data_IF_081767168353
#
_entry.id   IF_081767168353
#
_cell.length_a   1.000
_cell.length_b   1.000
_cell.length_c   1.000
_cell.angle_alpha   90.00
_cell.angle_beta   90.00
_cell.angle_gamma   90.00
#
_symmetry.space_group_name_H-M   'P 1'
#
loop_
_entity.id
_entity.type
_entity.pdbx_description
1 polymer ?
#
# COMPACT_ATOMS: atom_id res chain seq x y z
N UNK A 1 -3.39 15.34 27.95
CA UNK A 1 -2.99 15.16 26.83
C UNK A 1 -3.48 16.51 26.19
N UNK A 2 -2.86 17.68 25.65
CA UNK A 2 -3.37 18.84 25.05
C UNK A 2 -3.81 18.32 23.64
N UNK A 3 -5.02 19.41 23.26
CA UNK A 3 -5.23 19.50 21.69
C UNK A 3 -4.14 19.87 20.89
N UNK A 4 -3.10 20.08 21.13
CA UNK A 4 -1.76 20.49 20.45
C UNK A 4 -1.17 19.24 20.03
N UNK A 5 -0.93 18.79 21.36
CA UNK A 5 -0.21 17.47 21.15
C UNK A 5 -0.67 15.86 20.39
N UNK A 6 -2.31 16.00 20.54
CA UNK A 6 -2.40 15.20 19.75
C UNK A 6 -2.81 15.53 17.93
N UNK A 7 -2.59 16.81 17.57
CA UNK A 7 -2.61 17.91 16.60
C UNK A 7 -1.35 16.98 16.21
N UNK A 8 -0.10 17.15 16.70
CA UNK A 8 0.95 17.06 16.04
C UNK A 8 0.95 15.32 15.60
N UNK A 9 0.97 14.22 16.99
CA UNK A 9 0.52 13.16 16.63
C UNK A 9 -0.56 12.78 15.28
N UNK A 10 -1.30 13.24 15.09
CA UNK A 10 -2.24 13.70 14.20
C UNK A 10 -1.29 13.55 12.51
N UNK A 11 -0.38 14.70 12.81
CA UNK A 11 0.00 15.29 11.48
C UNK A 11 1.35 14.32 10.59
N UNK A 12 1.92 13.49 12.22
CA UNK A 12 3.07 12.00 11.81
C UNK A 12 2.40 10.67 11.75
N UNK A 13 1.17 10.83 12.03
CA UNK A 13 0.69 10.01 11.26
C UNK A 13 -0.27 9.70 10.03
N UNK A 14 -0.54 11.06 9.19
CA UNK A 14 -0.53 11.42 8.04
C UNK A 14 0.33 11.13 7.29
N UNK A 15 1.62 12.30 7.37
CA UNK A 15 2.71 11.46 6.85
C UNK A 15 3.48 10.14 6.56
N UNK A 16 2.72 9.22 7.82
CA UNK A 16 3.32 7.75 7.62
C UNK A 16 2.11 7.43 7.21
N UNK A 17 1.27 7.72 6.56
CA UNK A 17 -0.02 6.85 5.66
C UNK A 17 1.01 7.18 4.25
N UNK A 18 1.00 8.85 3.98
CA UNK A 18 1.52 9.27 2.82
C UNK A 18 2.93 8.10 2.35
N UNK A 19 3.56 8.00 3.37
CA UNK A 19 5.23 7.23 3.02
C UNK A 19 4.32 5.72 2.56
N UNK A 20 3.35 5.11 3.33
CA UNK A 20 2.76 4.03 2.92
C UNK A 20 1.88 3.66 1.48
N UNK A 21 1.23 4.63 1.37
CA UNK A 21 0.63 5.00 0.12
C UNK A 21 1.59 5.14 -1.19
N UNK A 22 2.55 5.80 -0.81
CA UNK A 22 3.64 6.04 -2.21
C UNK A 22 4.76 4.45 -1.70
N UNK A 23 4.48 3.95 -1.15
CA UNK A 23 5.57 2.50 -1.16
C UNK A 23 4.49 1.13 -1.59
N UNK A 24 3.67 1.65 -1.44
CA UNK A 24 2.34 0.58 -2.16
C UNK A 24 2.58 0.91 -3.82
N UNK A 25 2.41 2.41 -4.19
CA UNK A 25 2.16 2.38 -4.87
C UNK A 25 3.53 1.86 -6.17
N UNK A 26 4.68 2.20 -5.63
CA UNK A 26 6.07 1.69 -5.92
C UNK A 26 5.94 0.38 -6.28
N UNK A 27 5.17 -0.38 -5.00
CA UNK A 27 4.95 -2.61 -5.30
C UNK A 27 4.40 -2.43 -6.09
N UNK A 28 2.96 -1.42 -6.73
CA UNK A 28 2.28 -2.05 -7.67
C UNK A 28 2.67 -1.67 -8.93
N UNK A 29 3.23 -1.09 -9.55
CA UNK A 29 4.10 -0.58 -10.62
C UNK A 29 5.36 -1.50 -10.80
N UNK A 30 6.01 -2.15 -9.63
CA UNK A 30 6.52 -3.05 -9.61
C UNK A 30 5.98 -4.84 -10.12
N UNK A 31 5.29 -5.27 -9.68
CA UNK A 31 4.46 -6.08 -9.83
C UNK A 31 4.05 -5.85 -11.35
N UNK A 32 3.13 -4.97 -11.60
CA UNK A 32 2.88 -4.99 -12.75
C UNK A 32 3.98 -5.16 -13.97
N UNK A 33 5.03 -4.58 -13.77
CA UNK A 33 6.09 -4.86 -15.05
C UNK A 33 6.60 -6.03 -14.62
N UNK A 34 6.72 -6.69 -13.66
CA UNK A 34 7.49 -8.38 -13.52
C UNK A 34 5.87 -9.40 -14.94
N UNK A 35 4.48 -8.75 -14.26
CA UNK A 35 3.57 -9.31 -15.24
C UNK A 35 3.63 -9.16 -16.52
N UNK A 36 4.30 -7.58 -16.48
CA UNK A 36 4.48 -7.42 -18.33
C UNK A 36 5.28 -8.30 -18.97
N UNK A 37 6.57 -8.33 -17.90
CA UNK A 37 7.85 -9.07 -18.23
C UNK A 37 7.35 -10.55 -19.01
N UNK A 38 6.61 -11.45 -17.64
CA UNK A 38 6.31 -12.76 -18.09
C UNK A 38 5.85 -12.84 -18.98
N UNK A 39 4.28 -11.92 -19.43
CA UNK A 39 3.75 -12.05 -20.56
C UNK A 39 4.70 -11.79 -21.73
N UNK A 40 5.37 -11.23 -21.82
CA UNK A 40 6.33 -10.87 -22.87
C UNK A 40 7.40 -12.16 -23.23
N UNK A 41 8.03 -12.87 -22.35
CA UNK A 41 8.38 -14.32 -22.42
C UNK A 41 7.72 -15.23 -22.59
N UNK A 42 6.72 -15.22 -21.86
CA UNK A 42 5.39 -16.51 -22.71
C UNK A 42 5.35 -16.36 -24.22
N UNK A 43 5.11 -15.00 -24.60
CA UNK A 43 5.06 -15.17 -26.07
C UNK A 43 6.25 -14.85 -26.52
N UNK A 44 7.03 -14.87 -26.43
CA UNK A 44 8.41 -15.08 -27.06
C UNK A 44 8.80 -16.76 -26.92
N UNK A 45 8.45 -17.17 -25.63
CA UNK A 45 8.51 -18.69 -25.97
C UNK A 45 7.69 -19.29 -27.21
N UNK A 46 6.40 -18.98 -27.10
CA UNK A 46 5.45 -19.39 -28.03
C UNK A 46 5.69 -19.13 -29.30
N UNK A 47 6.29 -18.14 -30.12
CA UNK A 47 6.73 -17.30 -31.09
C UNK A 47 8.33 -18.60 -31.34
N UNK A 48 8.95 -18.92 -30.46
CA UNK A 48 9.76 -19.82 -31.33
C UNK A 48 9.91 -21.27 -31.14
N UNK A 49 8.79 -21.53 -30.20
CA UNK A 49 8.09 -22.91 -30.39
C UNK A 49 7.40 -22.92 -31.85
N UNK A 50 6.86 -22.28 -32.12
CA UNK A 50 6.04 -22.39 -33.43
C UNK A 50 7.14 -22.20 -34.74
N UNK A 51 8.40 -22.01 -34.42
CA UNK A 51 9.16 -21.51 -35.46
C UNK A 51 10.22 -22.64 -35.37
N UNK A 52 10.55 -22.93 -34.01
CA UNK A 52 11.01 -24.54 -34.13
C UNK A 52 10.05 -25.75 -34.79
N UNK A 53 8.81 -25.58 -34.46
CA UNK A 53 8.31 -27.09 -34.89
C UNK A 53 7.80 -27.07 -36.46
N UNK A 54 8.06 -26.02 -37.49
CA UNK A 54 7.90 -25.39 -38.49
C UNK A 54 9.22 -25.91 -38.88
N UNK A 55 10.43 -25.19 -38.17
CA UNK A 55 11.62 -25.54 -39.20
C UNK A 55 12.23 -27.76 -38.80
N UNK A 56 11.56 -28.27 -37.89
CA UNK A 56 11.91 -29.15 -37.87
C UNK A 56 10.72 -30.20 -38.93
N UNK A 57 9.60 -30.33 -39.03
CA UNK A 57 8.75 -30.29 -39.92
C UNK A 57 9.25 -30.20 -41.42
N UNK A 58 10.25 -29.38 -41.67
CA UNK A 58 11.00 -29.01 -43.12
C UNK A 58 11.84 -30.10 -43.08
N UNK A 59 13.14 -29.83 -42.01
CA UNK A 59 14.36 -30.33 -42.12
C UNK A 59 14.73 -30.43 -41.27
N UNK A 60 14.35 -31.70 -40.80
CA UNK A 60 14.83 -31.94 -39.27
C UNK A 60 16.41 -32.39 -39.00
N UNK A 61 16.69 -31.60 -38.16
CA UNK A 61 18.38 -31.38 -37.82
C UNK A 61 18.70 -31.96 -36.18
N UNK A 62 19.24 -32.71 -35.92
CA UNK A 62 19.84 -33.13 -34.60
C UNK A 62 20.43 -31.90 -33.37
N UNK A 63 20.83 -31.34 -34.65
CA UNK A 63 21.99 -29.91 -34.01
C UNK A 63 20.71 -28.53 -33.23
N UNK A 64 19.69 -28.49 -34.62
CA UNK A 64 18.70 -27.42 -34.17
C UNK A 64 17.82 -27.99 -32.86
N UNK A 65 17.79 -29.83 -32.66
CA UNK A 65 16.85 -29.98 -30.94
C UNK A 65 18.02 -29.67 -30.07
N UNK A 66 19.06 -29.94 -30.41
CA UNK A 66 20.12 -29.24 -29.04
C UNK A 66 19.77 -28.02 -28.47
N UNK A 67 19.98 -27.10 -29.78
CA UNK A 67 20.11 -25.81 -29.58
C UNK A 67 18.83 -24.91 -28.79
N UNK A 68 17.53 -25.89 -29.57
CA UNK A 68 16.12 -25.76 -28.70
C UNK A 68 15.94 -25.90 -27.28
N UNK A 69 16.91 -27.34 -26.78
CA UNK A 69 16.96 -27.91 -25.51
C UNK A 69 16.96 -26.61 -24.65
N UNK A 70 18.64 -26.27 -25.07
CA UNK A 70 19.13 -25.31 -24.44
C UNK A 70 18.16 -24.39 -24.34
N UNK A 71 17.77 -23.51 -25.65
CA UNK A 71 16.84 -22.66 -25.48
C UNK A 71 15.45 -22.43 -24.26
N UNK A 72 14.99 -23.58 -24.26
CA UNK A 72 14.08 -23.48 -23.31
C UNK A 72 14.22 -24.02 -21.84
N UNK A 73 15.43 -24.34 -21.86
CA UNK A 73 15.83 -24.66 -20.19
C UNK A 73 15.92 -23.24 -20.09
N UNK A 74 16.32 -22.00 -20.57
CA UNK A 74 16.96 -21.04 -20.25
C UNK A 74 16.01 -20.42 -20.44
N UNK A 75 15.16 -20.55 -20.73
CA UNK A 75 13.54 -19.19 -20.92
C UNK A 75 13.09 -20.60 -20.25
N UNK A 76 13.08 -21.27 -19.64
CA UNK A 76 11.61 -22.04 -18.44
C UNK A 76 12.80 -21.59 -17.11
N UNK A 77 13.95 -21.46 -17.09
CA UNK A 77 14.93 -20.75 -16.20
C UNK A 77 14.18 -19.49 -15.75
N UNK A 78 14.49 -18.07 -16.67
CA UNK A 78 13.87 -16.85 -16.71
C UNK A 78 12.67 -16.92 -15.98
N UNK A 79 11.75 -18.06 -16.90
CA UNK A 79 10.27 -17.96 -16.16
C UNK A 79 10.06 -17.97 -14.90
N UNK A 80 10.89 -19.16 -14.04
CA UNK A 80 10.69 -19.54 -12.70
C UNK A 80 11.13 -18.43 -11.96
N UNK A 81 12.51 -17.86 -12.04
CA UNK A 81 12.85 -16.86 -11.38
C UNK A 81 11.80 -15.45 -11.47
N UNK A 82 11.50 -14.71 -12.13
CA UNK A 82 10.14 -14.19 -12.31
C UNK A 82 9.01 -14.37 -11.82
N UNK A 83 8.57 -15.64 -11.84
CA UNK A 83 7.29 -16.32 -11.25
C UNK A 83 7.58 -15.73 -9.72
N UNK A 84 8.51 -16.45 -9.15
CA UNK A 84 9.56 -16.17 -7.60
C UNK A 84 9.67 -14.91 -7.37
N UNK A 85 10.11 -13.62 -8.31
CA UNK A 85 10.03 -12.17 -8.09
C UNK A 85 8.91 -11.98 -7.88
N UNK A 86 7.68 -12.03 -8.63
CA UNK A 86 6.47 -11.41 -8.82
C UNK A 86 5.79 -12.05 -7.48
N UNK A 87 5.84 -13.31 -6.57
CA UNK A 87 4.72 -13.79 -5.85
C UNK A 87 5.38 -12.95 -4.57
N UNK A 88 6.79 -13.42 -4.22
CA UNK A 88 7.60 -12.30 -3.36
C UNK A 88 7.09 -10.73 -3.23
N UNK A 89 7.03 -9.75 -4.63
CA UNK A 89 6.52 -8.85 -4.76
C UNK A 89 5.16 -8.65 -4.35
N UNK A 90 3.84 -9.49 -4.82
CA UNK A 90 2.38 -9.68 -4.20
C UNK A 90 2.55 -9.67 -2.96
N UNK A 91 3.13 -10.44 -2.18
CA UNK A 91 3.23 -10.81 -0.79
C UNK A 91 3.69 -9.71 -0.04
N UNK A 92 4.57 -9.15 -0.43
CA UNK A 92 5.34 -7.53 0.22
C UNK A 92 4.24 -6.63 -0.08
N UNK A 93 3.45 -6.45 -1.17
CA UNK A 93 1.96 -5.95 -1.60
C UNK A 93 0.97 -5.93 -0.35
N UNK A 94 0.46 -7.40 0.02
CA UNK A 94 -0.38 -7.39 0.86
C UNK A 94 -0.16 -7.07 2.22
N UNK A 95 1.42 -7.19 2.41
CA UNK A 95 1.39 -6.69 4.10
C UNK A 95 1.51 -5.49 4.15
N UNK A 96 1.94 -4.35 3.07
CA UNK A 96 1.54 -3.24 3.02
C UNK A 96 0.59 -2.76 3.08
N UNK A 97 -0.38 -3.29 2.05
CA UNK A 97 -1.66 -2.65 2.26
C UNK A 97 -2.37 -2.86 3.69
N UNK A 98 -1.88 -4.41 4.21
CA UNK A 98 -2.32 -4.15 5.38
C UNK A 98 -1.90 -3.50 6.67
N UNK A 99 -0.50 -2.39 7.18
CA UNK A 99 0.19 -1.66 6.95
C UNK A 99 -1.09 -0.62 7.30
N UNK A 100 -1.06 -0.06 6.26
CA UNK A 100 -1.94 1.18 5.72
C UNK A 100 -3.29 1.12 6.34
N UNK A 101 -4.06 -0.28 6.35
CA UNK A 101 -5.43 -0.39 7.14
C UNK A 101 -4.47 0.14 8.49
N UNK A 102 -4.01 -0.44 9.44
CA UNK A 102 -3.09 -0.13 10.07
C UNK A 102 -3.40 1.23 10.31
N UNK A 103 -2.56 1.55 9.54
CA UNK A 103 -2.25 3.19 9.76
C UNK A 103 -3.49 4.02 10.16
N UNK A 104 -4.17 3.76 8.78
CA UNK A 104 -5.84 4.55 8.68
C UNK A 104 -6.58 4.62 10.37
N UNK A 105 -6.47 3.27 11.03
CA UNK A 105 -7.41 2.21 12.33
C UNK A 105 -6.21 3.55 13.17
N UNK A 106 -5.33 3.68 13.09
CA UNK A 106 -4.61 4.54 14.28
C UNK A 106 -4.96 5.59 14.23
N UNK A 107 -4.71 6.42 13.07
CA UNK A 107 -5.19 7.62 12.84
C UNK A 107 -6.45 8.02 13.41
N UNK A 108 -7.62 7.40 13.05
CA UNK A 108 -8.99 7.55 13.32
C UNK A 108 -9.12 7.56 14.97
N UNK A 109 -8.15 6.38 15.29
CA UNK A 109 -8.81 6.44 17.14
C UNK A 109 -8.09 8.03 17.72
N UNK A 110 -7.07 8.40 17.32
CA UNK A 110 -6.62 9.94 17.38
C UNK A 110 -6.95 11.09 17.20
N UNK A 111 -7.70 10.98 16.04
CA UNK A 111 -8.65 11.70 15.67
C UNK A 111 -10.26 11.64 16.92
N UNK A 112 -10.59 10.74 17.72
CA UNK A 112 -11.56 10.68 18.14
C UNK A 112 -10.89 10.72 19.58
N UNK A 113 -9.96 10.79 20.02
CA UNK A 113 -9.06 11.41 21.18
C UNK A 113 -9.16 12.76 20.76
N UNK A 114 -8.76 13.69 20.38
CA UNK A 114 -8.59 15.20 19.87
C UNK A 114 -10.27 15.34 19.64
N UNK A 115 -11.02 15.13 19.18
CA UNK A 115 -12.53 15.22 19.24
C UNK A 115 -13.12 15.50 20.66
N UNK A 116 -13.09 14.10 21.09
CA UNK A 116 -13.44 14.11 22.94
C UNK A 116 -12.76 14.78 23.68
N UNK A 117 -11.21 15.30 23.64
CA UNK A 117 -10.73 16.41 24.45
C UNK A 117 -11.39 18.14 24.02
N UNK A 118 -11.44 18.16 22.78
CA UNK A 118 -12.02 19.32 21.96
C UNK A 118 -13.88 19.36 22.98
N UNK A 119 -14.74 18.59 23.22
CA UNK A 119 -15.61 18.62 23.68
C UNK A 119 -15.94 18.66 24.87
N UNK A 120 -14.94 18.26 25.68
CA UNK A 120 -14.41 18.03 27.28
C UNK A 120 -14.06 19.91 27.39
N UNK A 121 -13.23 20.65 26.63
CA UNK A 121 -12.53 22.18 26.79
C UNK A 121 -14.21 22.68 26.75
N UNK A 122 -15.00 22.69 24.99
CA UNK A 122 -16.14 22.94 25.09
C UNK A 122 -17.26 23.15 26.29
N UNK A 123 -17.29 21.50 27.13
CA UNK A 123 -18.17 21.56 27.52
C UNK A 123 -17.58 22.55 29.39
N UNK A 124 -16.34 22.47 29.53
CA UNK A 124 -15.36 23.36 31.00
C UNK A 124 -16.03 24.89 30.56
N UNK A 125 -15.37 25.08 29.53
CA UNK A 125 -15.74 26.58 29.09
C UNK A 125 -17.22 27.36 29.45
N UNK A 126 -18.07 26.66 28.77
CA UNK A 126 -19.42 26.62 29.10
C UNK A 126 -20.12 26.47 30.47
N UNK A 127 -19.06 25.17 31.30
CA UNK A 127 -19.66 25.70 32.92
C UNK A 127 -19.05 26.98 33.51
N UNK A 128 -18.05 26.97 32.97
CA UNK A 128 -17.30 28.44 34.00
C UNK A 128 -18.06 30.02 33.14
N UNK A 129 -18.59 29.87 31.80
CA UNK A 129 -19.49 31.37 31.35
C UNK A 129 -20.90 31.15 32.15
N UNK A 130 -21.39 29.87 32.12
CA UNK A 130 -22.57 29.82 33.15
C UNK A 130 -22.28 30.45 34.62
N UNK A 131 -21.85 29.77 34.97
CA UNK A 131 -20.96 30.39 36.74
C UNK A 131 -20.96 32.20 36.41
N UNK A 132 -20.61 32.45 35.85
CA UNK A 132 -20.33 34.02 35.08
C UNK A 132 -21.10 34.86 35.29
N UNK A 133 -21.83 34.07 34.73
CA UNK A 133 -23.58 34.69 34.37
C UNK A 133 -24.26 34.78 35.48
N UNK A 134 -24.15 33.17 36.16
CA UNK A 134 -24.80 33.20 37.59
C UNK A 134 -24.53 34.28 38.43
N UNK A 135 -23.39 34.31 38.93
CA UNK A 135 -22.91 35.27 40.07
C UNK A 135 -23.16 37.12 39.21
N UNK A 136 -23.23 37.15 37.97
CA UNK A 136 -23.47 39.07 37.84
C UNK A 136 -24.79 38.53 38.05
N UNK A 137 -25.81 37.68 37.74
CA UNK A 137 -27.16 38.12 38.02
C UNK A 137 -27.47 37.67 39.67
N UNK A 138 -26.81 37.37 40.14
CA UNK A 138 -27.13 37.08 41.44
C UNK A 138 -26.24 38.70 42.34
N UNK A 139 -25.64 39.41 41.95
CA UNK A 139 -25.01 40.46 42.40
C UNK A 139 -26.04 41.41 41.76
N UNK A 140 -26.41 41.46 40.55
CA UNK A 140 -27.63 42.47 40.13
C UNK A 140 -28.87 42.56 41.14
N UNK A 141 -29.04 40.98 41.73
CA UNK A 141 -30.51 40.69 42.48
C UNK A 141 -30.90 41.71 43.28
N UNK A 142 -29.39 41.75 43.98
CA UNK A 142 -29.03 42.20 45.78
C UNK A 142 -28.44 43.19 45.98
N UNK A 143 -29.01 43.78 44.79
CA UNK A 143 -28.74 45.54 45.03
C UNK A 143 -29.83 46.35 45.07
#
# INVERSE_FOLDING_TARGET
MNVDSLNSILKLKEWNQESIEAELGRLSRMVKHHEETLRAIEFEFEREMESFKKRMSEEPNPESLRLFHSYFADMTSKLNEHRRILKKRIEELKLTEQRLIKAYREKSLVEKLRDNELNNIKKHLKRIEQKQLDEIATKRYNQ
#
